data_IF_368665916335
#
_entry.id   IF_368665916335
#
_cell.length_a   1.000
_cell.length_b   1.000
_cell.length_c   1.000
_cell.angle_alpha   90.00
_cell.angle_beta   90.00
_cell.angle_gamma   90.00
#
_symmetry.space_group_name_H-M   'P 1'
#
loop_
_entity.id
_entity.type
_entity.pdbx_description
1 polymer ?
#
# COMPACT_ATOMS: atom_id res chain seq x y z
N UNK A 1 32.61 -20.32 19.43
CA UNK A 1 34.04 -19.81 18.82
C UNK A 1 34.24 -19.53 17.47
N UNK A 2 33.81 -18.43 17.09
CA UNK A 2 34.34 -17.55 15.75
C UNK A 2 34.62 -18.58 14.39
N UNK A 3 34.12 -18.53 13.27
CA UNK A 3 34.51 -18.99 12.05
C UNK A 3 34.31 -20.50 11.47
N UNK A 4 34.63 -20.35 9.98
CA UNK A 4 35.18 -19.78 8.88
C UNK A 4 34.52 -20.18 7.57
N UNK A 5 34.36 -18.98 7.10
CA UNK A 5 34.32 -19.44 5.63
C UNK A 5 35.08 -19.94 5.41
N UNK A 6 34.29 -21.15 4.35
CA UNK A 6 35.64 -21.52 3.13
C UNK A 6 34.31 -21.74 1.71
N UNK A 7 34.15 -20.84 1.50
CA UNK A 7 33.94 -20.77 -0.02
C UNK A 7 34.84 -20.85 -0.66
N UNK A 8 35.89 -21.94 -0.74
CA UNK A 8 37.04 -22.24 -1.90
C UNK A 8 36.38 -23.78 -1.97
N UNK A 9 36.09 -23.70 -3.73
CA UNK A 9 36.50 -24.40 -4.57
C UNK A 9 36.57 -25.87 -4.63
N UNK A 10 35.40 -26.02 -5.43
CA UNK A 10 35.30 -27.17 -6.50
C UNK A 10 35.35 -29.05 -5.65
N UNK A 11 33.83 -29.17 -6.28
CA UNK A 11 33.83 -30.22 -6.87
C UNK A 11 32.22 -30.86 -7.55
N UNK A 12 32.47 -30.60 -8.73
CA UNK A 12 30.91 -31.45 -8.83
C UNK A 12 29.51 -31.22 -9.33
N UNK A 13 29.79 -30.43 -10.52
CA UNK A 13 28.41 -30.41 -11.09
C UNK A 13 27.74 -32.07 -11.36
N UNK A 14 26.43 -32.31 -11.34
CA UNK A 14 26.10 -33.98 -10.71
C UNK A 14 24.89 -33.80 -10.11
N UNK A 15 23.90 -33.18 -10.44
CA UNK A 15 22.63 -33.40 -10.69
C UNK A 15 21.48 -32.78 -11.27
N UNK A 16 21.40 -32.83 -12.84
CA UNK A 16 20.19 -32.94 -13.38
C UNK A 16 19.34 -33.51 -12.55
N UNK A 17 18.25 -33.48 -11.92
CA UNK A 17 16.92 -33.78 -11.63
C UNK A 17 15.48 -33.15 -12.44
N UNK A 18 15.51 -34.14 -13.54
CA UNK A 18 13.92 -33.57 -14.17
C UNK A 18 12.61 -32.75 -13.70
N UNK A 19 12.28 -32.41 -14.24
CA UNK A 19 11.38 -30.87 -13.76
C UNK A 19 9.72 -32.09 -13.26
N UNK A 20 9.51 -31.04 -12.17
CA UNK A 20 7.80 -30.75 -11.97
C UNK A 20 7.98 -29.42 -11.33
N UNK A 21 7.55 -28.93 -12.16
CA UNK A 21 7.00 -27.48 -11.40
C UNK A 21 6.00 -27.36 -10.54
N UNK A 22 5.67 -28.13 -9.33
CA UNK A 22 4.69 -27.73 -8.58
C UNK A 22 4.38 -26.50 -8.70
N UNK A 23 3.18 -25.87 -9.37
CA UNK A 23 2.82 -24.75 -9.18
C UNK A 23 3.11 -23.79 -7.85
N UNK A 24 3.56 -22.74 -7.51
CA UNK A 24 3.53 -22.18 -6.39
C UNK A 24 2.28 -21.70 -6.18
N UNK A 25 1.73 -22.42 -5.12
CA UNK A 25 0.35 -21.50 -5.05
C UNK A 25 0.42 -20.12 -3.92
N UNK A 26 0.87 -18.79 -5.08
CA UNK A 26 0.14 -18.07 -4.62
C UNK A 26 -0.68 -17.84 -3.50
N UNK A 27 -0.72 -17.74 -2.60
CA UNK A 27 -1.89 -17.26 -1.71
C UNK A 27 -1.77 -16.09 -1.71
N UNK A 28 -2.82 -15.89 -2.69
CA UNK A 28 -2.36 -14.12 -3.22
C UNK A 28 -3.19 -13.59 -1.18
N UNK A 29 -2.64 -13.09 -0.47
CA UNK A 29 -2.56 -12.29 0.71
C UNK A 29 -3.74 -11.22 0.50
N UNK A 30 -5.06 -11.40 0.77
CA UNK A 30 -6.20 -10.73 0.26
C UNK A 30 -5.59 -9.53 1.23
N UNK A 31 -4.86 -8.47 1.23
CA UNK A 31 -4.34 -7.24 1.70
C UNK A 31 -6.14 -6.67 2.43
N UNK A 32 -6.28 -6.81 3.63
CA UNK A 32 -7.80 -6.49 4.02
C UNK A 32 -7.31 -4.74 4.09
N UNK A 33 -7.46 -4.68 2.25
CA UNK A 33 -7.90 -3.02 2.03
C UNK A 33 -9.04 -2.63 3.57
N UNK A 34 -8.49 -1.59 4.36
CA UNK A 34 -9.28 -0.92 5.42
C UNK A 34 -10.53 -1.09 4.88
N UNK A 35 -11.22 -0.85 4.98
CA UNK A 35 -13.01 -0.72 4.88
C UNK A 35 -13.02 1.31 5.04
N UNK A 36 -12.97 2.10 3.67
CA UNK A 36 -13.33 3.23 3.29
C UNK A 36 -14.64 3.65 4.14
N UNK A 37 -14.50 5.13 4.40
CA UNK A 37 -15.99 5.54 4.67
C UNK A 37 -16.48 5.78 2.98
N UNK A 38 -17.74 6.17 3.59
CA UNK A 38 -18.64 6.80 2.20
C UNK A 38 -18.60 8.14 1.84
N UNK A 39 -18.52 8.76 1.13
CA UNK A 39 -18.41 10.23 1.05
C UNK A 39 -19.50 10.87 2.03
N UNK A 40 -20.60 10.38 1.82
CA UNK A 40 -21.61 10.67 2.79
C UNK A 40 -21.20 10.85 4.53
N UNK A 41 -20.58 9.62 4.71
CA UNK A 41 -19.90 8.84 6.18
C UNK A 41 -19.59 10.12 6.57
N UNK A 42 -18.09 10.21 5.43
CA UNK A 42 -17.18 11.34 5.92
C UNK A 42 -17.36 12.54 5.96
N UNK A 43 -18.86 12.91 5.40
CA UNK A 43 -19.58 14.54 5.00
C UNK A 43 -18.27 14.97 4.18
N UNK A 44 -17.74 14.72 3.28
CA UNK A 44 -17.08 14.81 2.26
C UNK A 44 -17.61 15.77 1.61
N UNK A 45 -16.53 16.56 1.05
CA UNK A 45 -17.31 18.20 1.01
C UNK A 45 -16.31 18.57 -0.59
N UNK A 46 -17.06 18.45 -1.93
CA UNK A 46 -15.84 19.23 -2.97
C UNK A 46 -15.41 20.34 -2.62
N UNK A 47 -15.93 21.41 -1.65
CA UNK A 47 -14.82 22.52 -1.38
C UNK A 47 -14.41 22.88 -0.16
N UNK A 48 -12.91 23.53 0.09
CA UNK A 48 -12.33 23.78 1.30
C UNK A 48 -13.04 24.02 2.83
N UNK A 49 -12.48 23.62 3.51
CA UNK A 49 -13.28 24.53 5.07
C UNK A 49 -11.84 25.59 5.62
N UNK A 50 -12.78 26.10 4.66
CA UNK A 50 -11.68 28.01 5.32
C UNK A 50 -10.43 27.61 4.38
N UNK A 51 -8.86 27.41 5.30
CA UNK A 51 -8.13 27.08 4.57
C UNK A 51 -7.68 25.55 4.72
N UNK A 52 -8.15 24.81 4.95
CA UNK A 52 -7.76 23.13 4.77
C UNK A 52 -8.54 22.52 4.21
N UNK A 53 -7.63 22.05 3.10
CA UNK A 53 -8.57 21.22 2.35
C UNK A 53 -7.81 19.74 2.24
N UNK A 54 -8.03 18.69 1.25
CA UNK A 54 -7.35 17.33 0.95
C UNK A 54 -6.39 17.74 -0.04
N UNK A 55 -5.89 18.52 -0.10
CA UNK A 55 -3.93 18.78 -1.10
C UNK A 55 -3.43 19.13 0.53
N UNK A 56 -4.20 19.41 1.95
CA UNK A 56 -2.72 19.68 2.70
C UNK A 56 -2.76 18.83 3.62
N UNK A 57 -3.96 17.58 3.40
CA UNK A 57 -4.22 16.51 4.34
C UNK A 57 -3.43 15.12 4.41
N UNK A 58 -2.81 14.41 5.25
CA UNK A 58 -1.79 13.08 5.25
C UNK A 58 -2.36 12.23 4.87
N UNK A 59 -3.90 12.18 4.68
CA UNK A 59 -4.65 11.04 4.15
C UNK A 59 -5.23 10.82 2.72
N UNK A 60 -4.76 11.98 2.14
CA UNK A 60 -4.96 12.45 0.49
C UNK A 60 -4.14 11.75 -0.37
N UNK A 61 -4.32 10.69 -1.14
CA UNK A 61 -3.09 10.20 -2.15
C UNK A 61 -3.46 10.94 -3.65
N UNK A 62 -2.74 11.95 -3.93
CA UNK A 62 -2.66 12.38 -5.27
C UNK A 62 -3.22 11.37 -6.51
N UNK A 63 -3.93 11.29 -7.67
CA UNK A 63 -4.06 12.92 -7.86
C UNK A 63 -5.80 13.03 -7.15
N UNK A 64 -6.17 11.66 -6.95
CA UNK A 64 -7.66 11.95 -6.79
C UNK A 64 -8.48 10.94 -6.08
N UNK A 65 -7.63 10.34 -4.75
CA UNK A 65 -7.92 9.71 -3.84
C UNK A 65 -7.25 9.93 -2.56
N UNK A 66 -8.28 9.20 -1.89
CA UNK A 66 -7.94 9.40 0.39
C UNK A 66 -7.91 7.65 0.52
N UNK A 67 -7.01 7.37 1.66
CA UNK A 67 -7.18 6.37 2.45
C UNK A 67 -7.79 5.86 3.04
N UNK A 68 -8.95 7.39 3.55
CA UNK A 68 -9.68 6.61 4.53
C UNK A 68 -11.81 6.82 3.42
N UNK A 69 -11.42 7.79 2.64
CA UNK A 69 -12.56 7.97 1.61
C UNK A 69 -12.64 7.35 0.63
N UNK A 70 -13.95 6.33 0.03
CA UNK A 70 -14.13 5.78 -0.75
C UNK A 70 -14.57 7.06 -1.97
N UNK A 71 -13.91 6.24 -3.40
CA UNK A 71 -14.23 6.93 -4.87
C UNK A 71 -13.46 8.11 -4.40
N UNK A 72 -13.78 9.49 -5.58
CA UNK A 72 -12.98 10.01 -6.04
C UNK A 72 -12.71 11.10 -5.21
N UNK A 73 -11.23 11.85 -4.60
CA UNK A 73 -11.56 12.87 -3.81
C UNK A 73 -10.59 13.92 -4.62
N UNK A 74 -11.65 15.49 -4.63
CA UNK A 74 -10.75 16.68 -5.01
C UNK A 74 -9.58 16.69 -4.36
N UNK A 75 -8.17 17.59 -4.43
CA UNK A 75 -7.30 18.16 -3.91
C UNK A 75 -7.89 19.65 -3.17
N UNK A 76 -9.15 19.97 -3.60
CA UNK A 76 -9.54 21.22 -3.22
C UNK A 76 -11.16 20.79 -1.90
N UNK A 77 -11.10 19.52 -1.69
CA UNK A 77 -12.07 18.90 -1.13
C UNK A 77 -11.77 19.14 0.45
N UNK A 78 -12.46 18.32 1.21
CA UNK A 78 -12.72 18.58 2.60
C UNK A 78 -13.42 17.50 3.27
N UNK A 79 -13.15 16.73 4.13
CA UNK A 79 -14.00 15.86 5.02
C UNK A 79 -13.67 15.96 6.49
N UNK A 80 -14.43 15.33 7.31
CA UNK A 80 -14.69 14.70 8.47
C UNK A 80 -13.37 14.32 9.00
N UNK A 81 -12.51 13.62 8.33
CA UNK A 81 -11.42 12.93 9.03
C UNK A 81 -10.36 13.76 8.02
N UNK A 82 -10.04 14.81 8.08
CA UNK A 82 -9.57 15.81 8.00
C UNK A 82 -8.12 15.31 9.09
N UNK A 83 -7.21 15.50 8.74
CA UNK A 83 -5.47 15.38 9.36
C UNK A 83 -4.51 16.31 8.43
N UNK A 84 -4.37 16.93 9.24
CA UNK A 84 -3.24 18.28 8.44
C UNK A 84 -1.91 17.28 8.27
N UNK A 85 -1.47 17.58 7.09
CA UNK A 85 0.06 16.74 6.85
C UNK A 85 1.05 17.96 7.37
N UNK A 86 2.10 17.06 8.78
CA UNK A 86 3.07 17.74 9.42
C UNK A 86 4.24 18.09 7.98
#
# INVERSE_FOLDING_TARGET
MVGILDRSRRKLMGAVVTGASVGLLFRGSRIKAAEKMTKQQAEYRDAPNGIYSCGMCTLFEKPKSCKVVEGEVSEDGWCKAFALAD
#
